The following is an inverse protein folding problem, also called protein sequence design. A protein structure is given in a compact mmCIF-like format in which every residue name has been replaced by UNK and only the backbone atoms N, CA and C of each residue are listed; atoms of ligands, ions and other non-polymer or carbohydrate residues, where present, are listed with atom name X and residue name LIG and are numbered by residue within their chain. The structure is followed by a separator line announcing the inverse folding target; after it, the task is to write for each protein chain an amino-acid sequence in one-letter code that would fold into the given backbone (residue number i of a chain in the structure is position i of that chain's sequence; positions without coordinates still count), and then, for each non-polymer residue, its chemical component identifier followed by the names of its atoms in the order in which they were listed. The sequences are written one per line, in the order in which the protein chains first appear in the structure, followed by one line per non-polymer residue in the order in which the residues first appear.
data_IF_403943516937
#
_entry.id   IF_403943516937
#
_cell.length_a   1.000
_cell.length_b   1.000
_cell.length_c   1.000
_cell.angle_alpha   90.00
_cell.angle_beta   90.00
_cell.angle_gamma   90.00
#
_symmetry.space_group_name_H-M   'P 1'
#
loop_
_entity.id
_entity.type
_entity.pdbx_description
1 polymer ?
#
# COMPACT_ATOMS: atom_id res chain seq x y z
N UNK A 1 -3.90 46.42 -27.47
CA UNK A 1 -3.54 48.04 -26.81
C UNK A 1 -2.41 47.42 -25.73
N UNK A 2 -1.05 47.82 -25.45
CA UNK A 2 -0.43 47.44 -24.49
C UNK A 2 -0.19 48.30 -24.08
N UNK A 3 -0.01 47.90 -22.60
CA UNK A 3 1.41 47.90 -21.36
C UNK A 3 2.00 47.32 -20.35
N UNK A 4 2.86 46.63 -20.48
CA UNK A 4 3.66 45.49 -19.45
C UNK A 4 4.03 46.37 -18.03
N UNK A 5 4.00 45.02 -17.28
CA UNK A 5 4.80 45.34 -16.48
C UNK A 5 5.36 43.95 -15.59
N UNK A 6 6.90 43.40 -16.03
CA UNK A 6 7.38 42.93 -15.97
C UNK A 6 8.36 42.97 -14.66
N UNK A 7 8.48 42.51 -13.31
CA UNK A 7 9.48 43.12 -12.78
C UNK A 7 10.06 41.36 -12.37
N UNK A 8 11.99 41.53 -12.95
CA UNK A 8 12.72 40.76 -12.52
C UNK A 8 13.47 41.35 -11.03
N UNK A 9 13.79 40.39 -10.36
CA UNK A 9 15.84 40.84 -9.60
C UNK A 9 15.87 39.34 -9.22
N UNK A 10 16.65 38.83 -9.61
CA UNK A 10 18.18 38.90 -9.50
C UNK A 10 19.12 38.02 -8.66
N UNK A 11 19.34 36.56 -9.43
CA UNK A 11 20.12 35.96 -8.61
C UNK A 11 21.79 36.63 -7.73
N UNK A 12 21.93 36.27 -6.81
CA UNK A 12 23.05 36.54 -6.31
C UNK A 12 24.10 35.03 -5.83
N UNK A 13 25.04 35.33 -6.70
CA UNK A 13 25.84 33.99 -6.57
C UNK A 13 27.12 34.41 -5.67
N UNK A 14 26.94 33.73 -4.34
CA UNK A 14 27.63 34.05 -3.41
C UNK A 14 28.93 33.41 -3.05
N UNK A 15 30.03 32.84 -3.71
CA UNK A 15 31.13 31.95 -3.84
C UNK A 15 31.71 32.42 -2.48
N UNK A 16 31.98 30.95 -1.41
CA UNK A 16 33.15 31.64 -0.62
C UNK A 16 34.06 30.18 -0.22
N UNK A 17 35.47 30.56 -0.61
CA UNK A 17 36.76 29.47 -0.63
C UNK A 17 36.50 28.94 0.37
N UNK A 18 37.13 27.33 1.02
CA UNK A 18 37.76 26.90 1.64
C UNK A 18 38.78 27.87 2.76
N UNK A 19 38.69 27.46 4.40
CA UNK A 19 40.32 27.75 4.78
C UNK A 19 39.89 26.35 5.46
N UNK A 20 41.09 25.51 5.53
CA UNK A 20 41.81 24.47 5.92
C UNK A 20 42.41 25.07 7.49
N UNK A 21 41.70 24.49 8.13
CA UNK A 21 42.22 24.53 9.76
C UNK A 21 42.33 22.84 10.05
N UNK A 22 43.77 21.91 9.76
CA UNK A 22 43.84 20.23 10.17
C UNK A 22 43.97 20.51 11.76
N UNK A 23 44.02 19.07 12.19
CA UNK A 23 44.60 18.22 13.49
C UNK A 23 43.65 18.06 14.54
N UNK A 24 43.45 17.02 15.71
CA UNK A 24 43.12 15.79 15.00
C UNK A 24 42.72 15.05 16.35
N UNK A 25 42.74 13.86 16.07
CA UNK A 25 42.78 12.44 17.10
C UNK A 25 41.77 11.50 16.52
N UNK A 26 41.97 10.56 16.54
CA UNK A 26 41.45 8.75 16.86
C UNK A 26 40.43 8.44 15.73
N UNK A 27 40.60 7.67 14.72
CA UNK A 27 40.07 7.03 14.35
C UNK A 27 39.39 5.90 14.79
N UNK A 28 38.15 5.68 14.70
CA UNK A 28 37.61 3.89 15.30
C UNK A 28 37.03 3.87 13.92
N UNK A 29 37.38 2.31 13.60
CA UNK A 29 37.04 2.03 12.49
C UNK A 29 35.77 2.08 12.25
N UNK A 30 35.03 2.78 11.52
CA UNK A 30 34.04 2.12 10.27
C UNK A 30 34.11 1.67 9.21
N UNK A 31 33.94 0.40 9.85
CA UNK A 31 33.69 -0.65 8.56
C UNK A 31 32.70 -0.41 8.02
N UNK A 32 32.91 0.33 6.36
CA UNK A 32 32.63 0.97 5.28
C UNK A 32 31.48 -0.56 4.76
N UNK A 33 29.59 0.12 5.00
CA UNK A 33 29.47 -0.54 4.35
C UNK A 33 29.10 -0.23 3.13
N UNK A 34 29.42 -1.34 2.54
CA UNK A 34 29.00 -1.50 1.05
C UNK A 34 27.79 -1.86 1.04
N UNK A 35 27.66 -0.46 0.07
CA UNK A 35 26.23 -0.23 -0.72
C UNK A 35 25.89 -1.87 -1.20
N UNK A 36 24.83 -2.60 -0.82
CA UNK A 36 24.11 -3.65 -1.38
C UNK A 36 23.20 -3.24 -1.64
N UNK A 37 23.32 -3.22 -2.80
CA UNK A 37 22.10 -2.69 -3.93
C UNK A 37 21.06 -3.43 -3.38
N UNK A 38 20.03 -3.14 -2.92
CA UNK A 38 18.42 -2.98 -2.92
C UNK A 38 18.13 -4.04 -4.02
N UNK A 39 17.78 -5.47 -3.93
CA UNK A 39 16.71 -5.55 -4.89
C UNK A 39 15.66 -4.92 -5.31
N UNK A 40 15.42 -4.38 -6.26
CA UNK A 40 13.79 -3.53 -6.53
C UNK A 40 12.75 -4.79 -6.69
N UNK A 41 12.22 -4.55 -5.55
CA UNK A 41 10.38 -5.31 -5.80
C UNK A 41 10.12 -4.97 -7.93
N UNK A 42 10.37 -6.04 -8.34
CA UNK A 42 9.78 -5.39 -9.95
C UNK A 42 8.09 -5.51 -9.67
N UNK A 43 7.69 -4.45 -9.71
CA UNK A 43 6.20 -3.97 -9.41
C UNK A 43 5.94 -3.88 -10.69
N UNK A 44 6.65 -4.75 -12.25
CA UNK A 44 6.07 -4.80 -13.25
C UNK A 44 4.53 -5.36 -13.61
N UNK A 45 3.80 -4.40 -13.22
CA UNK A 45 2.52 -5.01 -13.34
C UNK A 45 2.16 -6.25 -13.49
N UNK A 46 2.23 -7.05 -12.44
CA UNK A 46 1.63 -8.39 -11.58
C UNK A 46 0.04 -8.42 -11.95
N UNK A 47 -0.56 -8.45 -13.26
CA UNK A 47 -1.54 -8.97 -13.48
C UNK A 47 -1.52 -10.14 -14.46
N UNK A 48 -2.04 -11.02 -14.22
CA UNK A 48 -3.00 -12.24 -14.77
C UNK A 48 -3.25 -12.01 -16.17
N UNK A 49 -2.71 -12.45 -17.43
CA UNK A 49 -3.07 -12.01 -18.82
C UNK A 49 -4.71 -12.62 -18.52
N UNK A 50 -5.51 -12.01 -19.67
CA UNK A 50 -6.57 -12.30 -19.81
C UNK A 50 -6.89 -13.57 -20.81
N UNK A 51 -5.74 -13.40 -22.00
CA UNK A 51 -5.37 -14.79 -22.52
C UNK A 51 -4.77 -15.72 -22.29
N UNK A 52 -4.41 -15.93 -20.86
CA UNK A 52 -3.78 -16.93 -20.14
C UNK A 52 -4.83 -17.53 -19.47
N UNK A 53 -6.10 -17.02 -18.69
CA UNK A 53 -7.26 -17.73 -18.05
C UNK A 53 -7.31 -19.15 -18.46
N UNK A 54 -6.90 -19.65 -19.18
CA UNK A 54 -6.79 -20.83 -19.35
C UNK A 54 -6.55 -21.91 -19.38
N UNK A 55 -5.03 -21.20 -18.91
CA UNK A 55 -3.88 -22.23 -17.91
C UNK A 55 -4.52 -22.67 -16.42
N UNK A 56 -5.36 -21.32 -16.00
CA UNK A 56 -5.74 -21.90 -14.89
C UNK A 56 -6.39 -23.20 -14.23
N UNK A 57 -6.97 -23.64 -15.39
CA UNK A 57 -8.20 -24.58 -15.39
C UNK A 57 -7.26 -25.91 -14.38
N UNK A 58 -8.09 -26.00 -13.25
CA UNK A 58 -7.76 -27.56 -12.03
C UNK A 58 -8.80 -28.68 -12.58
N UNK A 59 -8.02 -29.61 -12.61
CA UNK A 59 -8.49 -30.97 -12.83
C UNK A 59 -9.78 -31.17 -11.22
N UNK A 60 -10.59 -31.37 -11.11
CA UNK A 60 -11.06 -31.87 -9.50
C UNK A 60 -10.63 -33.27 -9.34
N UNK A 61 -9.90 -33.25 -10.06
CA UNK A 61 -9.31 -34.80 -8.81
C UNK A 61 -7.30 -34.46 -8.74
N UNK A 62 -7.08 -33.61 -9.63
CA UNK A 62 -5.83 -32.85 -9.51
C UNK A 62 -4.83 -32.88 -8.33
N UNK A 63 -3.96 -33.48 -8.37
CA UNK A 63 -2.85 -33.33 -7.05
C UNK A 63 -2.37 -32.30 -6.63
N UNK A 64 -1.69 -32.38 -5.44
CA UNK A 64 -1.11 -31.34 -5.34
C UNK A 64 -0.19 -30.40 -5.64
N UNK A 65 0.65 -31.71 -6.39
CA UNK A 65 1.80 -30.87 -7.37
C UNK A 65 0.85 -30.09 -8.84
N UNK A 66 0.21 -31.14 -9.10
CA UNK A 66 -0.29 -30.04 -10.52
C UNK A 66 -1.29 -28.81 -9.92
N UNK A 67 -2.07 -29.03 -8.79
CA UNK A 67 -2.37 -27.74 -8.28
C UNK A 67 -1.09 -26.66 -8.28
N UNK A 68 -0.43 -26.70 -7.23
CA UNK A 68 1.00 -26.26 -7.42
C UNK A 68 1.56 -25.14 -8.53
N UNK A 69 1.87 -26.20 -9.55
CA UNK A 69 2.55 -25.68 -10.71
C UNK A 69 1.46 -24.59 -11.22
N UNK A 70 -0.17 -25.01 -11.52
CA UNK A 70 -1.15 -23.61 -11.93
C UNK A 70 -1.26 -22.74 -11.00
N UNK A 71 -1.05 -22.44 -9.63
CA UNK A 71 -1.06 -21.76 -8.42
C UNK A 71 0.48 -20.46 -9.05
N UNK A 72 1.27 -21.50 -9.17
CA UNK A 72 2.63 -20.92 -9.63
C UNK A 72 2.66 -20.11 -10.80
N UNK A 73 1.90 -19.98 -11.56
CA UNK A 73 1.36 -19.41 -12.86
C UNK A 73 0.79 -17.77 -12.38
N UNK A 74 0.18 -17.54 -11.32
CA UNK A 74 -0.30 -16.08 -10.77
C UNK A 74 0.75 -15.90 -10.28
N UNK A 75 0.40 -14.05 -10.28
CA UNK A 75 0.75 -13.22 -9.57
C UNK A 75 1.41 -13.53 -8.23
N UNK A 76 2.91 -13.72 -7.62
CA UNK A 76 3.05 -14.25 -6.57
C UNK A 76 2.43 -13.01 -5.45
N UNK A 77 1.86 -13.87 -3.99
CA UNK A 77 1.35 -12.73 -3.21
C UNK A 77 2.29 -12.08 -2.57
N UNK A 78 3.62 -12.62 -2.66
CA UNK A 78 4.64 -11.65 -1.43
C UNK A 78 6.12 -12.58 -2.10
N UNK A 79 7.11 -12.07 -2.39
CA UNK A 79 8.59 -12.74 -2.59
C UNK A 79 8.88 -13.93 -1.21
N UNK A 80 8.15 -13.76 -0.35
CA UNK A 80 8.75 -14.44 0.95
C UNK A 80 7.48 -15.58 1.15
N UNK A 81 7.00 -15.95 0.50
CA UNK A 81 5.43 -16.87 0.76
C UNK A 81 6.43 -17.52 -0.72
N UNK A 82 5.95 -18.70 -0.17
CA UNK A 82 5.86 -20.37 -1.11
C UNK A 82 5.11 -21.68 -0.91
N UNK A 83 4.36 -21.27 -1.46
CA UNK A 83 3.25 -22.47 -1.66
C UNK A 83 3.97 -24.17 -1.32
N UNK A 84 3.13 -24.44 0.02
CA UNK A 84 3.77 -25.63 0.23
C UNK A 84 3.13 -26.91 0.09
N UNK A 85 1.69 -27.40 0.13
CA UNK A 85 0.33 -27.48 -0.40
C UNK A 85 -0.43 -27.32 -0.82
N UNK A 86 -1.49 -28.06 -2.04
CA UNK A 86 -2.60 -27.45 -2.47
C UNK A 86 -3.31 -28.74 -3.02
N UNK A 87 -4.84 -28.60 -2.08
CA UNK A 87 -5.94 -29.55 -2.30
C UNK A 87 -7.45 -29.26 -2.90
N UNK A 88 -8.20 -30.26 -3.44
CA UNK A 88 -9.49 -29.71 -3.60
C UNK A 88 -10.03 -30.30 -2.22
N UNK A 89 -11.05 -29.98 -1.17
CA UNK A 89 -11.87 -29.93 -0.23
C UNK A 89 -13.51 -30.10 -0.35
N UNK A 90 -14.12 -30.92 -0.13
CA UNK A 90 -15.43 -30.84 0.22
C UNK A 90 -16.22 -30.21 1.40
N UNK A 91 -16.40 -29.30 1.76
CA UNK A 91 -17.29 -28.72 3.00
C UNK A 91 -19.04 -28.46 2.45
N UNK A 92 -19.58 -27.72 3.61
CA UNK A 92 -21.04 -27.50 3.76
C UNK A 92 -21.41 -26.43 2.65
N UNK A 93 -20.18 -25.49 2.38
CA UNK A 93 -20.26 -24.64 1.39
C UNK A 93 -19.61 -24.83 -0.02
N UNK A 94 -19.78 -26.16 -0.09
CA UNK A 94 -19.49 -26.45 -1.26
C UNK A 94 -17.79 -26.97 -1.64
N UNK A 95 -17.17 -27.07 -3.10
CA UNK A 95 -16.08 -27.37 -3.17
C UNK A 95 -14.60 -26.15 -3.21
N UNK A 96 -14.17 -26.57 -2.26
CA UNK A 96 -13.19 -25.28 -1.77
C UNK A 96 -12.08 -26.27 -2.63
N UNK A 97 -10.76 -24.93 -2.68
CA UNK A 97 -9.54 -24.94 -3.04
C UNK A 97 -8.90 -24.77 -1.63
N UNK A 98 -7.80 -25.14 -0.89
CA UNK A 98 -6.84 -24.99 0.07
C UNK A 98 -5.58 -25.23 -0.65
N UNK A 99 -5.20 -23.45 -0.59
CA UNK A 99 -3.49 -23.20 -0.65
C UNK A 99 -3.00 -23.32 0.69
N UNK A 100 -2.02 -23.79 0.70
CA UNK A 100 -1.41 -23.65 2.13
C UNK A 100 0.04 -22.93 1.67
N UNK A 101 0.42 -22.12 2.17
CA UNK A 101 1.86 -20.98 1.99
C UNK A 101 3.18 -21.41 3.65
N UNK A 102 4.03 -21.28 3.63
CA UNK A 102 4.73 -21.06 4.22
C UNK A 102 5.43 -20.06 4.02
N UNK A 103 6.01 -18.84 5.20
CA UNK A 103 6.54 -17.60 5.30
C UNK A 103 7.87 -18.25 5.39
N UNK A 104 8.83 -17.81 4.73
CA UNK A 104 10.55 -17.77 4.58
C UNK A 104 10.92 -17.13 5.27
N UNK A 105 11.48 -17.19 6.49
CA UNK A 105 12.03 -16.16 7.29
C UNK A 105 13.24 -15.69 6.80
N UNK A 106 14.44 -16.46 6.52
CA UNK A 106 15.59 -16.06 5.79
C UNK A 106 15.93 -15.40 4.52
N UNK A 107 14.79 -15.53 3.82
CA UNK A 107 14.16 -14.76 2.33
C UNK A 107 13.40 -13.07 3.25
N UNK A 108 12.60 -13.35 4.20
CA UNK A 108 12.36 -12.03 4.59
C UNK A 108 13.31 -11.00 5.07
N UNK A 109 14.02 -11.39 5.47
CA UNK A 109 15.56 -10.85 6.30
C UNK A 109 16.61 -10.53 5.17
N UNK A 110 16.88 -11.15 3.97
CA UNK A 110 17.32 -10.91 2.66
C UNK A 110 16.75 -9.76 2.30
N UNK A 111 15.65 -9.66 2.01
CA UNK A 111 14.60 -8.72 1.67
C UNK A 111 14.70 -7.23 2.90
N UNK A 112 15.30 -7.63 4.29
CA UNK A 112 15.26 -6.18 5.11
C UNK A 112 13.60 -5.64 5.23
N UNK A 113 13.12 -6.70 5.31
CA UNK A 113 11.53 -6.08 5.90
C UNK A 113 11.55 -6.03 6.98
N UNK A 114 10.43 -5.92 7.66
CA UNK A 114 10.12 -5.62 9.36
C UNK A 114 9.84 -6.92 9.78
N UNK A 115 9.68 -6.92 11.05
CA UNK A 115 9.56 -8.92 11.94
C UNK A 115 8.17 -9.48 12.03
N UNK A 116 7.48 -8.47 11.08
CA UNK A 116 5.89 -9.23 10.63
C UNK A 116 5.79 -8.82 9.38
N UNK A 117 6.13 -8.79 7.88
CA UNK A 117 6.34 -8.65 6.75
C UNK A 117 4.92 -9.29 6.14
N UNK A 118 4.32 -10.11 7.02
CA UNK A 118 2.95 -10.37 6.40
C UNK A 118 1.80 -9.37 6.75
N UNK A 119 1.98 -9.24 8.10
CA UNK A 119 1.30 -8.07 9.22
C UNK A 119 1.11 -7.12 8.39
N UNK A 120 2.33 -6.79 7.83
CA UNK A 120 2.70 -5.64 6.78
C UNK A 120 2.66 -5.01 5.86
N UNK A 121 2.79 -5.83 4.59
CA UNK A 121 2.66 -6.56 3.18
C UNK A 121 1.49 -5.53 2.75
N UNK A 122 2.09 -4.67 2.02
CA UNK A 122 0.82 -3.65 1.44
C UNK A 122 -0.53 -4.09 -0.05
N UNK A 123 0.25 -5.41 -0.24
CA UNK A 123 -0.31 -6.20 -1.25
C UNK A 123 -1.28 -7.39 -1.20
N UNK A 124 -0.24 -8.17 0.08
CA UNK A 124 -0.90 -9.14 -0.05
C UNK A 124 -2.93 -9.88 -0.04
N UNK A 125 -3.34 -8.83 0.78
CA UNK A 125 -4.62 -9.10 0.48
C UNK A 125 -5.40 -8.67 -0.50
N UNK A 126 -4.83 -7.97 -1.50
CA UNK A 126 -5.44 -7.91 -2.33
C UNK A 126 -4.97 -8.53 -3.79
N UNK A 127 -3.72 -8.95 -3.38
CA UNK A 127 -3.04 -9.95 -4.57
C UNK A 127 -3.77 -10.99 -4.12
N UNK A 128 -4.40 -11.84 -2.90
CA UNK A 128 -4.88 -12.69 -2.95
C UNK A 128 -6.37 -12.79 -3.22
N UNK A 129 -7.00 -11.33 -2.96
CA UNK A 129 -8.22 -11.61 -3.88
C UNK A 129 -8.50 -11.83 -5.37
N UNK A 130 -7.71 -10.77 -5.89
CA UNK A 130 -7.39 -11.03 -7.28
C UNK A 130 -7.29 -12.77 -7.82
N UNK A 131 -6.42 -13.66 -6.94
CA UNK A 131 -5.60 -14.77 -7.25
C UNK A 131 -7.02 -15.35 -7.43
N UNK A 132 -7.59 -15.57 -6.12
CA UNK A 132 -9.00 -15.93 -5.62
C UNK A 132 -9.91 -15.71 -6.85
N UNK A 133 -10.37 -14.52 -7.07
CA UNK A 133 -10.86 -14.29 -8.30
C UNK A 133 -10.82 -14.90 -9.31
N UNK A 134 -9.67 -14.81 -9.86
CA UNK A 134 -9.19 -15.50 -11.15
C UNK A 134 -9.47 -16.97 -11.06
N UNK A 135 -8.89 -17.93 -10.13
CA UNK A 135 -9.30 -19.20 -10.00
C UNK A 135 -10.68 -19.48 -10.04
N UNK A 136 -11.68 -18.99 -9.28
CA UNK A 136 -13.13 -19.11 -9.22
C UNK A 136 -13.91 -19.04 -10.57
N UNK A 137 -13.12 -17.90 -11.22
CA UNK A 137 -13.28 -17.46 -12.59
C UNK A 137 -13.13 -18.34 -13.62
N UNK A 138 -12.43 -19.22 -13.86
CA UNK A 138 -11.79 -20.43 -14.76
C UNK A 138 -12.39 -21.78 -14.31
N UNK A 139 -12.70 -21.60 -12.86
CA UNK A 139 -12.91 -23.09 -12.35
C UNK A 139 -14.40 -22.92 -11.31
N UNK A 140 -15.51 -23.14 -12.31
CA UNK A 140 -16.76 -22.77 -12.21
C UNK A 140 -17.18 -23.62 -11.09
N UNK A 141 -16.83 -24.69 -10.93
CA UNK A 141 -17.15 -25.61 -9.70
C UNK A 141 -16.61 -25.28 -7.99
N UNK A 142 -15.75 -24.79 -8.53
CA UNK A 142 -15.00 -23.80 -6.91
C UNK A 142 -15.71 -22.95 -6.51
N UNK A 143 -16.00 -23.26 -4.98
CA UNK A 143 -17.17 -22.37 -4.30
C UNK A 143 -16.31 -21.64 -3.58
N UNK A 144 -15.08 -21.57 -2.80
CA UNK A 144 -14.04 -20.37 -2.31
C UNK A 144 -12.84 -21.11 -2.52
N UNK A 145 -12.05 -20.18 -2.08
CA UNK A 145 -10.11 -20.34 -1.97
C UNK A 145 -9.96 -20.12 -0.16
N UNK A 146 -9.38 -20.80 -0.12
CA UNK A 146 -9.04 -20.78 1.29
C UNK A 146 -7.36 -20.88 1.13
N UNK A 147 -7.05 -19.69 1.72
CA UNK A 147 -5.47 -19.58 1.92
C UNK A 147 -5.02 -19.67 3.83
N UNK A 148 -4.26 -20.43 3.59
CA UNK A 148 -3.24 -20.61 4.97
C UNK A 148 -1.82 -20.65 4.58
N UNK A 149 -1.65 -19.85 5.87
CA UNK A 149 -0.28 -19.39 5.60
C UNK A 149 0.50 -19.39 7.18
N UNK A 150 1.62 -20.75 7.02
CA UNK A 150 2.30 -20.73 7.79
C UNK A 150 2.97 -20.08 8.23
N UNK A 151 3.12 -19.27 9.94
CA UNK A 151 4.34 -18.57 10.33
C UNK A 151 5.58 -18.89 11.21
N UNK A 152 6.84 -18.78 10.23
CA UNK A 152 7.79 -18.95 11.22
C UNK A 152 7.87 -18.49 12.78
N UNK A 153 8.45 -19.64 13.53
CA UNK A 153 8.47 -19.22 15.10
C UNK A 153 9.47 -18.64 15.18
N UNK A 154 10.49 -17.79 14.59
CA UNK A 154 11.26 -17.02 15.01
C UNK A 154 10.82 -15.66 15.12
N UNK A 155 9.72 -15.08 14.48
CA UNK A 155 9.15 -13.94 14.72
C UNK A 155 8.40 -13.35 16.03
N UNK A 156 8.98 -13.91 17.03
CA UNK A 156 8.53 -14.10 18.19
C UNK A 156 7.33 -14.79 19.03
N UNK A 157 7.58 -15.48 20.44
CA UNK A 157 6.63 -16.68 21.07
C UNK A 157 5.32 -15.69 21.27
N UNK A 158 4.36 -16.26 20.68
CA UNK A 158 2.50 -15.70 20.91
C UNK A 158 2.14 -15.77 19.23
N UNK A 159 2.84 -15.35 18.16
CA UNK A 159 1.63 -15.25 16.97
C UNK A 159 1.76 -16.17 16.68
N UNK A 160 0.43 -16.05 16.19
CA UNK A 160 -0.40 -17.37 15.19
C UNK A 160 0.39 -18.29 14.65
N UNK A 161 0.77 -19.62 14.95
CA UNK A 161 1.12 -20.42 14.19
C UNK A 161 1.02 -20.60 12.49
N UNK A 162 -0.33 -19.99 11.96
CA UNK A 162 -0.98 -20.04 10.87
C UNK A 162 -1.63 -18.72 10.56
N UNK A 163 -2.17 -18.30 9.92
CA UNK A 163 -3.17 -17.44 9.37
C UNK A 163 -3.94 -17.86 8.61
N UNK A 164 -5.14 -18.23 8.63
CA UNK A 164 -6.35 -18.57 7.52
C UNK A 164 -7.76 -17.49 7.22
N UNK A 165 -7.52 -17.54 6.00
CA UNK A 165 -8.57 -16.72 4.97
C UNK A 165 -9.21 -17.64 4.21
N UNK A 166 -11.16 -16.92 4.28
CA UNK A 166 -11.48 -17.63 3.08
C UNK A 166 -11.95 -16.49 2.40
N UNK A 167 -12.39 -16.38 0.84
CA UNK A 167 -12.62 -15.75 0.39
C UNK A 167 -13.81 -16.92 -0.43
N UNK A 168 -14.79 -16.30 -0.88
CA UNK A 168 -16.44 -17.55 -1.25
C UNK A 168 -16.57 -16.81 -2.46
N UNK A 169 -17.25 -17.35 -3.36
CA UNK A 169 -17.81 -16.95 -4.78
C UNK A 169 -18.74 -15.65 -4.44
N UNK A 170 -20.09 -16.41 -3.17
CA UNK A 170 -20.68 -15.33 -2.72
C UNK A 170 -19.86 -14.22 -2.29
N UNK A 171 -19.31 -14.33 -1.50
CA UNK A 171 -18.85 -12.76 -1.38
C UNK A 171 -17.90 -12.21 -2.12
N UNK A 172 -17.81 -12.60 -3.50
CA UNK A 172 -17.32 -12.17 -4.42
C UNK A 172 -18.92 -11.64 -5.00
N UNK A 173 -19.72 -12.27 -5.24
CA UNK A 173 -20.80 -11.67 -5.85
C UNK A 173 -21.86 -10.47 -5.13
N UNK A 174 -21.35 -10.76 -3.63
CA UNK A 174 -22.15 -9.58 -2.70
C UNK A 174 -21.09 -8.05 -3.04
N UNK A 175 -20.09 -8.28 -3.60
CA UNK A 175 -18.95 -7.23 -4.11
C UNK A 175 -19.23 -6.63 -5.63
N UNK A 176 -20.69 -7.39 -6.20
CA UNK A 176 -20.90 -6.96 -7.39
C UNK A 176 -20.36 -7.37 -8.41
N UNK A 177 -19.37 -8.34 -8.53
CA UNK A 177 -18.27 -9.15 -8.95
C UNK A 177 -19.62 -10.15 -9.89
N UNK A 178 -19.23 -9.46 -11.36
CA UNK A 178 -19.99 -10.18 -12.55
C UNK A 178 -19.03 -11.40 -13.25
N UNK A 179 -18.58 -12.52 -12.72
CA UNK A 179 -18.01 -13.95 -13.26
C UNK A 179 -18.74 -13.71 -14.68
N UNK A 180 -19.35 -13.97 -15.30
CA UNK A 180 -20.03 -14.57 -16.22
C UNK A 180 -19.57 -13.38 -17.48
N UNK A 181 -19.70 -11.86 -16.69
CA UNK A 181 -18.90 -10.90 -17.68
C UNK A 181 -18.37 -10.55 -18.25
N UNK A 182 -17.44 -11.17 -16.94
CA UNK A 182 -15.84 -10.89 -17.04
C UNK A 182 -15.48 -11.66 -17.75
N UNK A 183 -15.62 -13.01 -17.90
CA UNK A 183 -15.35 -14.47 -18.84
C UNK A 183 -15.65 -13.93 -20.08
N UNK A 184 -16.76 -12.90 -20.22
CA UNK A 184 -16.81 -12.61 -21.69
C UNK A 184 -16.06 -11.40 -22.46
N UNK A 185 -15.79 -10.52 -21.29
CA UNK A 185 -15.18 -9.08 -21.94
C UNK A 185 -14.05 -8.71 -20.94
N UNK A 186 -13.15 -8.70 -21.91
CA UNK A 186 -11.41 -8.56 -21.51
C UNK A 186 -11.58 -6.94 -20.99
N UNK A 187 -12.62 -6.43 -21.39
CA UNK A 187 -12.21 -4.70 -20.81
C UNK A 187 -12.39 -4.75 -19.16
N UNK A 188 -13.58 -5.36 -18.87
CA UNK A 188 -14.25 -5.55 -17.22
C UNK A 188 -13.25 -6.74 -16.85
N UNK A 189 -12.49 -7.01 -17.40
CA UNK A 189 -11.59 -8.30 -16.47
C UNK A 189 -10.17 -7.33 -16.29
N UNK A 190 -9.97 -6.67 -17.41
CA UNK A 190 -8.72 -5.84 -16.87
C UNK A 190 -8.67 -5.06 -16.65
N UNK A 191 -9.74 -3.87 -16.20
CA UNK A 191 -10.17 -3.03 -15.50
C UNK A 191 -9.97 -3.95 -13.92
N UNK A 192 -10.80 -4.91 -13.54
CA UNK A 192 -11.71 -4.85 -12.12
C UNK A 192 -9.62 -5.55 -11.52
N UNK A 193 -9.30 -6.25 -12.21
CA UNK A 193 -7.93 -6.94 -12.08
C UNK A 193 -6.87 -5.77 -11.64
N UNK A 194 -6.94 -4.84 -12.54
CA UNK A 194 -6.23 -3.68 -12.67
C UNK A 194 -6.06 -2.73 -11.06
N UNK A 195 -7.85 -2.21 -10.94
CA UNK A 195 -8.30 -1.95 -9.42
C UNK A 195 -7.77 -2.65 -8.65
N UNK A 196 -7.42 -4.00 -8.58
CA UNK A 196 -6.99 -4.68 -7.12
C UNK A 196 -6.07 -4.96 -7.38
N UNK A 197 -5.04 -4.30 -8.14
CA UNK A 197 -3.69 -3.97 -7.58
C UNK A 197 -3.01 -2.86 -7.19
N UNK A 198 -3.73 -2.93 -5.73
CA UNK A 198 -3.64 -1.53 -5.16
C UNK A 198 -3.21 -1.98 -3.48
N UNK A 199 -2.84 -0.60 -2.81
CA UNK A 199 -2.30 -1.05 -1.69
C UNK A 199 -3.67 -0.94 -0.56
N UNK A 200 -3.64 -2.22 0.52
CA UNK A 200 -4.49 -2.47 1.12
C UNK A 200 -4.71 -1.37 2.16
N UNK A 201 -6.33 -0.77 1.62
CA UNK A 201 -6.46 0.76 2.42
C UNK A 201 -7.30 0.64 4.21
N UNK A 202 -7.26 -0.88 4.77
CA UNK A 202 -7.47 -0.84 6.06
C UNK A 202 -6.15 -0.76 6.76
N UNK A 203 -5.12 -0.86 6.20
CA UNK A 203 -4.00 -0.77 6.81
C UNK A 203 -3.20 0.94 6.71
N UNK A 204 -4.11 1.88 5.60
CA UNK A 204 -3.93 3.21 5.95
C UNK A 204 -4.69 4.21 6.89
N UNK A 205 -4.27 4.35 8.40
CA UNK A 205 -5.37 4.68 8.85
C UNK A 205 -4.06 5.74 9.76
N UNK A 206 -4.82 7.31 10.39
CA UNK A 206 -4.30 7.33 11.95
C UNK A 206 -4.93 7.87 12.79
N UNK A 207 -4.53 7.19 13.63
CA UNK A 207 -5.13 6.93 15.06
C UNK A 207 -7.11 6.47 14.80
N UNK A 208 -6.58 5.65 13.90
CA UNK A 208 -7.80 4.82 13.87
C UNK A 208 -8.86 5.65 12.77
N UNK A 209 -8.58 6.49 12.18
CA UNK A 209 -9.27 7.48 10.90
C UNK A 209 -9.02 7.05 9.86
N UNK A 210 -9.91 7.34 9.01
CA UNK A 210 -9.70 6.46 7.45
C UNK A 210 -10.20 7.51 6.70
N UNK A 211 -10.15 7.16 5.20
CA UNK A 211 -10.93 8.11 4.59
C UNK A 211 -12.40 8.00 5.15
N UNK A 212 -13.44 8.59 4.70
CA UNK A 212 -14.64 8.50 4.90
C UNK A 212 -14.98 8.66 6.62
N UNK A 213 -14.25 8.63 7.37
CA UNK A 213 -14.46 8.87 8.66
C UNK A 213 -15.27 10.27 9.16
N UNK A 214 -16.03 10.46 9.64
CA UNK A 214 -17.21 11.42 9.92
C UNK A 214 -16.11 12.25 10.91
N UNK A 215 -16.70 13.56 11.09
CA UNK A 215 -15.79 14.29 12.36
C UNK A 215 -16.26 14.06 13.93
N UNK A 216 -17.07 13.92 14.10
CA UNK A 216 -17.65 13.43 15.36
C UNK A 216 -16.34 12.20 15.99
N UNK A 217 -16.45 11.43 15.19
CA UNK A 217 -15.29 10.20 15.32
C UNK A 217 -13.95 10.80 15.05
N UNK A 218 -13.58 11.95 14.52
CA UNK A 218 -12.19 12.24 14.49
C UNK A 218 -11.59 13.15 15.91
N UNK A 219 -12.94 13.81 16.47
CA UNK A 219 -12.82 14.54 17.07
C UNK A 219 -12.42 13.65 18.83
N UNK A 220 -13.50 12.50 18.27
CA UNK A 220 -13.53 11.57 19.39
C UNK A 220 -12.07 10.93 19.66
N UNK A 221 -11.50 10.52 18.86
CA UNK A 221 -10.26 10.11 18.50
C UNK A 221 -8.84 10.60 19.07
N UNK A 222 -9.16 11.60 18.62
CA UNK A 222 -8.00 12.95 18.69
C UNK A 222 -8.09 14.21 19.54
N UNK A 223 -9.52 14.04 19.96
CA UNK A 223 -9.50 15.57 20.68
C UNK A 223 -9.99 16.87 19.99
N UNK A 224 -10.28 18.05 20.65
CA UNK A 224 -9.43 19.10 20.13
C UNK A 224 -8.42 19.32 19.13
N UNK A 225 -8.81 19.43 17.62
CA UNK A 225 -7.69 20.05 17.06
C UNK A 225 -6.24 21.50 17.39
N UNK A 226 -5.23 21.65 17.62
CA UNK A 226 -4.58 22.75 17.65
C UNK A 226 -4.81 24.01 17.01
N UNK A 227 -5.36 23.51 15.69
CA UNK A 227 -5.88 24.76 14.78
C UNK A 227 -6.75 24.37 13.83
N UNK A 228 -7.87 25.21 13.52
CA UNK A 228 -8.95 24.59 12.89
C UNK A 228 -9.00 25.91 11.49
N UNK A 229 -9.21 25.47 10.42
CA UNK A 229 -9.27 26.55 9.01
C UNK A 229 -10.66 25.84 8.63
N UNK A 230 -11.40 26.73 8.42
CA UNK A 230 -12.63 26.24 7.47
C UNK A 230 -12.39 27.63 6.08
N UNK A 231 -12.45 26.79 5.01
CA UNK A 231 -12.12 27.42 3.42
C UNK A 231 -13.30 26.68 3.01
N UNK A 232 -13.93 27.92 2.67
CA UNK A 232 -15.64 28.21 2.35
C UNK A 232 -16.99 27.43 3.20
N UNK A 233 -18.10 27.11 2.98
CA UNK A 233 -18.88 26.13 3.52
C UNK A 233 -18.41 24.72 2.71
N UNK A 234 -17.35 24.54 1.77
CA UNK A 234 -16.49 23.16 1.07
C UNK A 234 -15.50 22.21 2.04
N UNK A 235 -14.53 22.67 2.96
CA UNK A 235 -13.75 22.10 3.30
C UNK A 235 -13.55 22.36 4.82
N UNK A 236 -13.27 22.15 5.57
CA UNK A 236 -12.34 22.11 6.81
C UNK A 236 -11.25 21.26 6.77
N UNK A 237 -10.31 21.59 7.22
CA UNK A 237 -8.75 21.89 7.82
C UNK A 237 -8.26 21.73 9.58
N UNK A 238 -8.30 20.52 10.11
CA UNK A 238 -8.04 20.42 11.02
C UNK A 238 -6.17 20.10 11.30
N UNK A 239 -5.53 21.01 12.12
CA UNK A 239 -4.19 20.23 12.23
C UNK A 239 -4.22 20.05 13.54
N UNK A 240 -3.40 18.75 14.05
CA UNK A 240 -3.03 18.17 15.22
C UNK A 240 -1.29 17.58 15.21
N UNK A 241 -0.87 18.23 16.18
CA UNK A 241 1.07 18.49 16.22
C UNK A 241 1.30 19.87 16.52
N UNK A 242 2.42 20.42 16.33
CA UNK A 242 3.60 21.24 16.34
C UNK A 242 4.18 21.54 15.10
N UNK A 243 4.99 22.46 15.14
CA UNK A 243 5.60 22.92 13.62
C UNK A 243 6.75 22.08 13.14
N UNK A 244 6.90 21.14 14.12
CA UNK A 244 8.04 20.48 13.22
C UNK A 244 7.67 19.27 12.94
N UNK A 245 6.10 18.53 13.46
CA UNK A 245 5.62 17.65 13.15
C UNK A 245 4.11 17.77 13.05
N UNK A 246 3.34 17.65 12.20
CA UNK A 246 1.51 17.81 12.65
C UNK A 246 1.01 16.60 11.59
N UNK A 247 -0.12 16.43 12.00
CA UNK A 247 -0.94 15.80 10.96
C UNK A 247 -2.47 16.82 10.48
N UNK A 248 -2.92 16.91 9.57
CA UNK A 248 -3.67 17.39 8.58
C UNK A 248 -4.86 16.73 8.79
N UNK A 249 -6.39 16.86 8.74
CA UNK A 249 -7.23 15.90 8.19
C UNK A 249 -8.05 16.92 7.42
N UNK A 250 -8.04 17.02 6.27
CA UNK A 250 -9.26 17.52 5.57
C UNK A 250 -10.63 17.02 5.21
N UNK A 251 -11.93 17.87 5.79
CA UNK A 251 -13.20 17.49 5.63
C UNK A 251 -13.71 17.75 4.23
N UNK A 252 -14.71 16.95 3.91
CA UNK A 252 -15.31 17.57 3.02
C UNK A 252 -17.05 17.75 2.92
N UNK A 253 -17.78 17.78 2.82
CA UNK A 253 -18.88 17.51 2.78
C UNK A 253 -19.84 16.08 1.92
N UNK A 254 -20.74 15.01 2.88
CA UNK A 254 -20.91 13.87 2.28
C UNK A 254 -21.23 13.76 1.31
N UNK A 255 -21.18 13.19 -0.15
CA UNK A 255 -21.90 13.08 -0.94
C UNK A 255 -23.18 12.41 -0.96
N UNK A 256 -24.31 12.88 -0.17
CA UNK A 256 -25.29 12.34 0.32
C UNK A 256 -26.62 13.49 0.70
N UNK A 257 -25.79 14.05 0.21
CA UNK A 257 -26.89 15.95 0.93
C UNK A 257 -27.54 15.78 1.87
N UNK A 258 -26.67 15.43 3.08
CA UNK A 258 -26.59 15.51 4.43
C UNK A 258 -26.04 17.13 5.07
N UNK A 259 -24.76 17.36 4.29
CA UNK A 259 -24.03 18.10 4.56
C UNK A 259 -23.62 18.19 6.05
N UNK A 260 -23.23 16.69 6.53
CA UNK A 260 -22.49 16.37 7.38
C UNK A 260 -21.09 16.09 6.69
N UNK A 261 -19.91 16.63 7.44
CA UNK A 261 -17.95 16.47 7.01
C UNK A 261 -18.11 15.07 7.00
N UNK A 262 -16.83 14.52 5.83
CA UNK A 262 -16.13 13.49 6.27
C UNK A 262 -14.64 13.74 5.99
N UNK A 263 -13.91 12.80 6.11
CA UNK A 263 -12.38 12.95 6.43
C UNK A 263 -12.19 12.43 4.79
N UNK A 264 -11.64 13.70 3.73
CA UNK A 264 -11.29 13.15 2.67
C UNK A 264 -9.98 13.36 2.72
N UNK A 265 -9.31 13.89 3.22
CA UNK A 265 -7.43 13.56 3.52
C UNK A 265 -6.98 13.15 4.57
N UNK A 266 -6.24 12.54 4.43
CA UNK A 266 -5.06 12.70 6.16
C UNK A 266 -4.13 13.09 4.97
N UNK A 267 -3.18 14.38 6.19
CA UNK A 267 -2.07 14.55 5.30
C UNK A 267 -0.83 14.23 6.47
N UNK A 268 0.70 14.09 6.56
CA UNK A 268 1.20 14.12 7.28
C UNK A 268 2.51 14.83 7.15
N UNK A 269 3.07 16.21 8.37
CA UNK A 269 4.29 15.90 7.49
C UNK A 269 5.35 15.53 8.88
N UNK A 270 6.31 14.51 8.49
CA UNK A 270 7.34 13.87 9.40
C UNK A 270 7.71 14.75 10.17
N UNK A 271 8.48 14.60 11.62
CA UNK A 271 10.01 14.83 11.58
C UNK A 271 10.70 13.84 11.64
N UNK A 272 12.36 13.49 11.46
CA UNK A 272 13.44 13.51 11.93
C UNK A 272 13.19 12.01 13.19
N UNK A 273 12.22 12.61 14.22
CA UNK A 273 12.26 11.75 15.91
C UNK A 273 10.70 11.19 15.34
N UNK A 274 10.09 11.31 13.89
CA UNK A 274 9.28 10.41 13.88
C UNK A 274 9.59 8.79 13.29
N UNK A 275 9.95 8.16 14.26
CA UNK A 275 10.89 6.79 13.97
C UNK A 275 10.06 5.54 13.47
N UNK A 276 8.76 5.72 13.32
CA UNK A 276 7.58 4.88 13.36
C UNK A 276 6.87 5.18 11.95
N UNK A 277 7.17 6.56 11.29
CA UNK A 277 6.94 6.97 9.76
C UNK A 277 5.44 7.34 10.12
N UNK A 278 4.81 7.82 11.55
CA UNK A 278 3.15 7.70 11.94
C UNK A 278 2.75 6.21 11.42
N UNK A 279 1.68 6.62 12.21
CA UNK A 279 1.07 4.83 12.55
C UNK A 279 0.72 4.46 10.50
N UNK A 280 0.39 5.49 9.88
CA UNK A 280 0.08 4.69 8.51
C UNK A 280 0.90 4.43 7.70
N UNK A 281 2.34 5.06 8.02
CA UNK A 281 3.38 3.72 7.04
C UNK A 281 4.08 2.90 7.82
N UNK A 282 4.05 3.21 9.07
CA UNK A 282 4.21 1.86 10.34
C UNK A 282 3.33 0.42 10.39
N UNK A 283 1.66 0.36 10.12
CA UNK A 283 1.04 -0.27 9.45
C UNK A 283 0.96 -0.83 8.26
N UNK A 284 2.00 -0.34 6.86
CA UNK A 284 2.41 -0.53 6.27
C UNK A 284 4.16 -1.44 6.04
N UNK A 285 4.80 -1.19 7.23
CA UNK A 285 5.92 -1.58 7.33
C UNK A 285 6.78 -1.04 6.76
N UNK A 286 6.72 0.34 6.16
CA UNK A 286 7.20 0.83 5.27
C UNK A 286 7.87 2.65 6.42
N UNK A 287 9.11 1.89 7.50
CA UNK A 287 9.88 2.78 8.06
C UNK A 287 10.96 3.36 7.82
N UNK A 288 11.64 4.59 7.95
CA UNK A 288 12.62 5.34 8.01
C UNK A 288 13.43 4.65 9.06
N UNK A 289 15.19 5.00 8.59
CA UNK A 289 16.03 4.78 9.88
C UNK A 289 16.20 5.62 11.10
N UNK A 290 16.58 5.04 12.34
CA UNK A 290 16.30 5.59 13.04
C UNK A 290 16.91 7.25 12.76
N UNK A 291 16.23 8.48 13.52
CA UNK A 291 16.86 9.80 13.40
C UNK A 291 16.76 10.36 11.35
N UNK A 292 16.28 8.93 10.63
CA UNK A 292 16.36 10.06 9.25
C UNK A 292 15.41 10.09 8.55
N UNK A 293 14.87 10.90 7.41
CA UNK A 293 13.91 10.77 6.74
C UNK A 293 13.31 9.40 5.73
N UNK A 294 12.24 9.05 5.41
CA UNK A 294 12.08 7.93 4.62
C UNK A 294 12.61 8.48 3.42
N UNK A 295 13.53 8.23 2.43
CA UNK A 295 14.13 8.40 1.19
C UNK A 295 12.82 7.97 -0.04
N UNK A 296 12.89 8.13 -0.98
CA UNK A 296 12.66 8.04 -2.30
C UNK A 296 12.86 6.70 -2.86
N UNK A 297 13.93 6.82 -2.93
CA UNK A 297 14.09 4.80 -3.11
C UNK A 297 13.61 4.01 -2.39
N UNK A 298 13.28 4.42 -1.32
CA UNK A 298 12.70 3.14 0.02
C UNK A 298 11.38 2.66 -0.17
N UNK A 299 10.67 4.09 -0.55
CA UNK A 299 9.27 4.04 -1.18
C UNK A 299 9.27 3.10 -2.45
N UNK A 300 9.75 3.45 -3.31
CA UNK A 300 9.38 2.90 -4.65
C UNK A 300 10.36 1.33 -4.56
N UNK A 301 11.56 0.92 -3.93
CA UNK A 301 12.01 -0.22 -3.72
C UNK A 301 10.84 -1.49 -3.21
N UNK A 302 9.84 -0.91 -2.49
CA UNK A 302 8.58 -1.13 -1.42
C UNK A 302 7.64 -1.33 -2.01
N UNK A 303 7.11 -0.11 -2.51
CA UNK A 303 5.41 0.07 -3.05
C UNK A 303 5.87 -0.49 -4.58
N UNK A 304 6.95 -0.18 -5.18
CA UNK A 304 7.17 -0.32 -6.62
C UNK A 304 6.87 1.49 -7.53
N UNK A 305 6.52 1.50 -8.72
CA UNK A 305 6.63 2.26 -8.82
C UNK A 305 4.99 3.30 -9.24
N UNK A 306 4.88 4.11 -9.00
CA UNK A 306 4.15 4.99 -8.77
C UNK A 306 2.48 5.02 -10.23
N UNK A 307 1.50 4.78 -9.86
CA UNK A 307 0.36 4.94 -10.88
C UNK A 307 0.80 6.29 -11.68
N UNK A 308 0.61 7.12 -11.12
CA UNK A 308 0.94 8.42 -11.50
C UNK A 308 2.08 9.59 -10.91
N UNK A 309 2.22 10.27 -11.53
CA UNK A 309 2.96 11.58 -10.81
C UNK A 309 2.82 12.61 -11.10
N UNK A 310 2.46 13.44 -10.01
CA UNK A 310 2.36 15.18 -10.50
C UNK A 310 2.97 16.04 -9.74
N UNK A 311 3.72 17.30 -10.10
CA UNK A 311 4.96 18.11 -9.92
C UNK A 311 5.66 16.85 -8.96
N UNK A 312 5.88 16.93 -7.99
CA UNK A 312 6.97 16.26 -7.07
C UNK A 312 6.21 15.31 -6.26
N UNK A 313 5.43 14.81 -6.40
CA UNK A 313 4.12 13.71 -5.41
C UNK A 313 3.85 12.35 -6.22
N UNK A 314 4.20 10.83 -6.02
CA UNK A 314 4.07 10.29 -6.48
C UNK A 314 2.80 9.55 -5.91
N UNK A 315 1.67 8.98 -6.55
CA UNK A 315 0.91 8.54 -6.18
C UNK A 315 0.80 7.01 -6.71
N UNK A 316 -0.11 6.47 -5.60
CA UNK A 316 -0.19 5.23 -5.28
C UNK A 316 -1.72 4.49 -5.06
N UNK A 317 -2.29 3.92 -6.13
CA UNK A 317 -3.55 3.41 -5.46
C UNK A 317 -3.63 2.78 -4.91
N UNK A 318 -4.81 2.90 -3.80
CA UNK A 318 -5.30 1.93 -2.79
C UNK A 318 -6.73 1.30 -2.51
N UNK A 319 -7.17 -0.14 -2.44
CA UNK A 319 -7.97 -0.07 -2.42
C UNK A 319 -9.45 0.08 -1.93
N UNK A 320 -9.59 1.06 -1.68
CA UNK A 320 -11.09 1.97 -0.91
C UNK A 320 -11.87 2.32 -1.98
N UNK A 321 -11.49 3.04 -2.85
CA UNK A 321 -12.08 3.39 -4.11
C UNK A 321 -11.37 3.57 -5.35
N UNK A 322 -11.62 4.14 -6.89
CA UNK A 322 -10.96 4.04 -7.75
C UNK A 322 -9.89 5.40 -7.82
N UNK A 323 -10.73 6.07 -6.70
CA UNK A 323 -9.86 7.37 -7.01
C UNK A 323 -9.49 7.71 -5.77
N UNK A 324 -9.05 6.94 -4.80
CA UNK A 324 -8.22 7.37 -3.66
C UNK A 324 -7.06 6.62 -3.20
N UNK A 325 -5.55 7.44 -3.08
CA UNK A 325 -4.49 7.23 -3.22
C UNK A 325 -3.72 7.76 -2.01
N UNK A 326 -3.15 6.74 -1.67
CA UNK A 326 -1.80 7.07 -0.85
C UNK A 326 -0.46 7.69 -1.76
N UNK A 327 -0.05 8.79 -0.95
CA UNK A 327 0.77 10.01 -2.12
C UNK A 327 2.18 10.50 -0.94
N UNK A 328 3.42 10.47 -1.93
CA UNK A 328 4.24 10.59 -1.13
C UNK A 328 4.81 11.98 -1.86
N UNK A 329 5.64 13.21 -1.14
CA UNK A 329 5.80 14.23 -1.51
C UNK A 329 7.34 14.37 -0.91
N UNK A 330 8.44 14.71 -1.67
CA UNK A 330 9.72 14.68 -1.85
C UNK A 330 10.37 16.02 -1.83
N UNK A 331 11.32 16.15 -1.19
CA UNK A 331 12.17 17.35 -1.19
C UNK A 331 13.20 17.13 -2.64
N UNK A 332 13.46 17.94 -2.62
CA UNK A 332 14.91 17.70 -3.51
C UNK A 332 15.78 16.56 -3.47
N UNK A 333 16.39 16.88 -2.37
CA UNK A 333 17.37 15.48 -1.96
C UNK A 333 16.34 14.00 -1.86
N UNK A 334 15.04 14.07 -2.57
CA UNK A 334 14.48 13.21 -2.22
C UNK A 334 14.04 12.39 -0.62
N UNK A 335 13.72 13.37 0.39
CA UNK A 335 13.30 12.62 1.52
C UNK A 335 11.86 13.10 1.60
N UNK A 336 10.90 12.20 2.14
CA UNK A 336 9.67 12.46 2.03
C UNK A 336 9.29 13.64 2.84
N UNK A 337 9.21 14.09 2.90
CA UNK A 337 8.30 15.72 3.55
C UNK A 337 7.19 15.84 3.75
N UNK A 338 6.10 14.96 3.18
CA UNK A 338 4.86 14.97 3.35
C UNK A 338 4.15 13.56 2.95
N UNK A 339 3.63 12.97 3.21
CA UNK A 339 3.00 11.87 2.69
C UNK A 339 1.70 11.97 3.40
N UNK A 340 0.58 10.84 2.80
CA UNK A 340 -1.17 11.34 2.91
C UNK A 340 -2.01 10.32 2.41
N UNK A 341 -3.23 10.25 2.85
CA UNK A 341 -4.47 9.67 1.88
C UNK A 341 -5.02 10.24 1.45
N UNK A 342 -5.71 10.64 0.15
CA UNK A 342 -6.98 11.25 -0.56
C UNK A 342 -7.44 10.68 -0.95
N UNK A 343 -8.84 11.49 -0.99
CA UNK A 343 -9.99 11.17 -1.90
C UNK A 343 -9.54 11.96 -3.35
N UNK A 344 -8.80 11.74 -4.53
CA UNK A 344 -8.71 12.00 -5.58
C UNK A 344 -10.38 12.06 -6.33
N UNK A 345 -11.10 13.64 -6.17
CA UNK A 345 -11.99 13.94 -6.60
C UNK A 345 -11.29 14.44 -8.37
N UNK A 346 -11.71 13.45 -9.03
CA UNK A 346 -10.84 14.32 -10.29
C UNK A 346 -12.13 15.21 -10.55
N UNK A 347 -11.27 17.04 -10.59
CA UNK A 347 -12.07 17.75 -10.92
C UNK A 347 -13.09 17.40 -12.62
N UNK A 348 -14.61 17.26 -12.14
CA UNK A 348 -15.14 17.17 -13.35
C UNK A 348 -15.05 19.30 -13.87
N UNK A 349 -14.50 19.22 -14.90
CA UNK A 349 -14.44 20.70 -15.43
C UNK A 349 -15.66 20.16 -16.52
#
# INVERSE_FOLDING_TARGET
MNIKNKLSICVALGCIAFALVGCGRTAVNAQGNQMTQKVKVSVEKNYFLYEDLPELSIDKNADSENIKSIINKLPILADYLEIKDAKIENSDIGVGLVLEYDEIYDKAKQLKLSENPLYHSPYFNTFKFNNSMLLMLENEYISYIKTVVNIPKEYVEGTEEKIVDVISRESLLQKNINFEYMKENRSYYNELVEFNNAIYADRLFYNRIRLGSDEETLIQRNGDPDKREEKDDLESIYTYGDENSYTLFKLTPKNNGSGEQEVSAIVVHPSKEDINGGELLYNLGLLPNENEYLKKVQVTDYLGDPVFEIADADYYRISSDISDYLYFIYSEDGEVIEYGICKWIIPVN
#
